data_IF_020383291249
#
_entry.id   IF_020383291249
#
_cell.length_a   1.000
_cell.length_b   1.000
_cell.length_c   1.000
_cell.angle_alpha   90.00
_cell.angle_beta   90.00
_cell.angle_gamma   90.00
#
_symmetry.space_group_name_H-M   'P 1'
#
loop_
_entity.id
_entity.type
_entity.pdbx_description
1 polymer ?
#
# COMPACT_ATOMS: atom_id res chain seq x y z
N UNK A 1 24.68 6.35 0.20
CA UNK A 1 23.30 5.70 -0.55
C UNK A 1 22.64 4.93 -0.09
N UNK A 2 23.16 4.01 1.01
CA UNK A 2 21.81 2.66 1.94
C UNK A 2 20.75 3.13 2.74
N UNK A 3 21.49 4.44 2.71
CA UNK A 3 20.28 5.28 4.18
C UNK A 3 19.13 6.39 3.20
N UNK A 4 19.55 6.65 2.22
CA UNK A 4 18.49 7.24 1.51
C UNK A 4 17.34 6.87 0.74
N UNK A 5 17.57 5.63 0.16
CA UNK A 5 17.27 4.34 -0.01
C UNK A 5 16.08 4.17 0.88
N UNK A 6 16.44 3.26 1.75
CA UNK A 6 15.67 2.91 3.28
C UNK A 6 14.79 4.13 3.45
N UNK A 7 14.90 5.19 3.90
CA UNK A 7 13.94 6.92 3.74
C UNK A 7 12.54 6.62 2.99
N UNK A 8 12.93 6.23 1.60
CA UNK A 8 12.17 6.48 0.56
C UNK A 8 11.43 4.78 -0.05
N UNK A 9 12.10 3.75 0.17
CA UNK A 9 11.73 2.61 0.03
C UNK A 9 9.79 2.36 0.21
N UNK A 10 9.74 2.76 1.20
CA UNK A 10 8.25 2.63 1.87
C UNK A 10 7.08 3.52 0.83
N UNK A 11 7.30 4.87 0.78
CA UNK A 11 7.07 5.61 -0.02
C UNK A 11 6.44 4.85 -1.08
N UNK A 12 7.58 4.92 -1.68
CA UNK A 12 7.75 4.02 -3.31
C UNK A 12 6.76 2.56 -3.49
N UNK A 13 6.79 1.99 -1.93
CA UNK A 13 5.56 0.68 -1.97
C UNK A 13 4.12 1.50 -2.06
N UNK A 14 4.04 2.37 -1.18
CA UNK A 14 2.79 2.86 -0.77
C UNK A 14 1.93 3.40 -2.24
N UNK A 15 3.18 4.03 -3.33
CA UNK A 15 2.39 4.34 -4.43
C UNK A 15 2.23 3.37 -5.17
N UNK A 16 3.25 2.01 -5.62
CA UNK A 16 3.02 1.22 -6.31
C UNK A 16 1.65 0.63 -5.54
N UNK A 17 1.38 0.33 -4.53
CA UNK A 17 0.11 -0.66 -4.12
C UNK A 17 -1.16 0.28 -4.26
N UNK A 18 -1.16 1.47 -4.07
CA UNK A 18 -2.00 2.32 -3.98
C UNK A 18 -2.67 2.67 -5.66
N UNK A 19 -1.41 2.71 -7.11
CA UNK A 19 -1.81 2.68 -8.28
C UNK A 19 -2.31 1.74 -8.39
N UNK A 20 -2.41 0.29 -8.39
CA UNK A 20 -2.98 -1.22 -8.08
C UNK A 20 -3.89 -1.37 -7.54
N UNK A 21 -4.29 -0.66 -6.54
CA UNK A 21 -5.65 -0.29 -6.08
C UNK A 21 -6.73 0.02 -6.90
N UNK A 22 -5.98 1.48 -7.33
CA UNK A 22 -6.86 2.36 -7.79
C UNK A 22 -7.34 2.00 -9.27
N UNK A 23 -6.35 0.86 -9.71
CA UNK A 23 -6.34 0.37 -11.46
C UNK A 23 -7.35 -1.21 -10.87
N UNK A 24 -7.44 -1.59 -10.05
CA UNK A 24 -8.25 -2.91 -9.82
C UNK A 24 -9.82 -1.60 -9.41
N UNK A 25 -10.18 -0.90 -8.90
CA UNK A 25 -11.65 -0.34 -8.50
C UNK A 25 -11.65 0.05 -9.92
N UNK A 26 -10.85 1.11 -11.10
CA UNK A 26 -11.31 1.24 -12.27
C UNK A 26 -11.65 0.43 -12.85
N UNK A 27 -11.27 -0.60 -13.33
CA UNK A 27 -11.50 -2.11 -13.70
C UNK A 27 -12.29 -2.85 -13.15
N UNK A 28 -13.17 -2.59 -12.11
CA UNK A 28 -14.16 -3.05 -11.43
C UNK A 28 -15.43 -3.91 -11.91
N UNK A 29 -15.38 -4.77 -12.51
CA UNK A 29 -16.16 -5.95 -12.69
C UNK A 29 -17.07 -6.43 -11.52
N UNK A 30 -18.66 -5.99 -11.08
CA UNK A 30 -19.52 -6.42 -10.29
C UNK A 30 -19.69 -7.97 -10.10
N UNK A 31 -18.73 -8.73 -11.31
CA UNK A 31 -19.24 -10.23 -10.92
C UNK A 31 -18.91 -10.72 -9.62
N UNK A 32 -18.85 -11.80 -8.45
CA UNK A 32 -18.81 -12.10 -7.87
C UNK A 32 -17.18 -12.55 -7.88
N UNK A 33 -16.16 -12.82 -8.67
CA UNK A 33 -14.98 -12.10 -8.69
C UNK A 33 -14.25 -10.86 -8.11
N UNK A 34 -15.10 -10.34 -8.68
CA UNK A 34 -14.79 -8.22 -8.63
C UNK A 34 -14.91 -8.02 -7.40
N UNK A 35 -16.12 -8.74 -6.68
CA UNK A 35 -16.54 -8.53 -5.23
C UNK A 35 -15.49 -8.82 -4.29
N UNK A 36 -14.84 -10.23 -4.88
CA UNK A 36 -13.65 -10.65 -3.77
C UNK A 36 -12.49 -10.28 -4.01
N UNK A 37 -12.10 -9.76 -5.48
CA UNK A 37 -10.96 -8.87 -5.48
C UNK A 37 -10.92 -6.99 -4.90
N UNK A 38 -12.12 -6.51 -4.81
CA UNK A 38 -11.97 -5.21 -3.85
C UNK A 38 -11.77 -5.60 -2.40
N UNK A 39 -12.55 -6.72 -2.02
CA UNK A 39 -12.66 -7.16 -0.41
C UNK A 39 -10.93 -7.33 0.05
N UNK A 40 -10.60 -8.62 -0.42
CA UNK A 40 -9.20 -8.50 -0.51
C UNK A 40 -8.16 -7.85 -0.68
N UNK A 41 -8.63 -6.46 -1.95
CA UNK A 41 -7.35 -5.79 -2.49
C UNK A 41 -7.18 -4.88 -1.27
N UNK A 42 -8.55 -4.55 -0.80
CA UNK A 42 -9.13 -3.21 0.29
C UNK A 42 -7.94 -3.80 1.43
N UNK A 43 -8.50 -5.01 2.13
CA UNK A 43 -7.37 -5.84 2.93
C UNK A 43 -5.86 -5.25 3.32
N UNK A 44 -5.53 -6.05 2.33
CA UNK A 44 -4.05 -5.67 1.39
C UNK A 44 -3.45 -4.05 1.75
N UNK A 45 -4.53 -3.24 1.23
CA UNK A 45 -4.33 -1.53 1.01
C UNK A 45 -3.71 -1.09 2.48
N UNK A 46 -5.48 -1.52 3.19
CA UNK A 46 -4.98 -0.94 4.57
C UNK A 46 -3.45 -1.56 5.63
N UNK A 47 -3.19 -2.77 4.79
CA UNK A 47 -2.17 -4.06 5.58
C UNK A 47 -1.20 -2.81 5.48
N UNK A 48 -0.94 -2.57 4.20
CA UNK A 48 0.42 -1.82 3.26
C UNK A 48 0.36 -0.55 4.09
N UNK A 49 -0.50 0.53 4.05
CA UNK A 49 -0.48 1.80 4.53
C UNK A 49 -0.21 1.55 6.25
N UNK A 50 -0.87 0.48 7.41
CA UNK A 50 -0.53 0.85 8.12
C UNK A 50 0.67 0.35 8.51
N UNK A 51 1.56 -0.49 7.53
CA UNK A 51 3.40 -0.65 7.80
C UNK A 51 3.84 0.71 7.38
N UNK A 52 3.84 1.15 6.71
CA UNK A 52 4.13 2.39 6.12
C UNK A 52 3.91 3.29 7.10
N UNK A 53 2.97 3.46 8.15
CA UNK A 53 2.73 4.58 9.03
C UNK A 53 3.70 4.20 10.16
N UNK A 54 3.28 2.72 10.07
CA UNK A 54 4.75 2.26 11.10
C UNK A 54 6.07 2.40 11.15
N UNK A 55 6.68 2.36 9.85
CA UNK A 55 7.77 2.69 9.69
C UNK A 55 8.13 4.52 9.99
N UNK A 56 7.23 4.66 9.35
CA UNK A 56 6.93 6.39 9.04
C UNK A 56 6.96 6.74 11.08
N UNK A 57 6.38 5.93 11.88
CA UNK A 57 6.45 6.44 13.39
C UNK A 57 7.64 5.92 14.16
N UNK A 58 8.20 4.71 13.70
CA UNK A 58 9.62 4.09 14.76
C UNK A 58 10.61 5.08 13.69
N UNK A 59 10.84 5.50 12.51
CA UNK A 59 12.24 6.22 12.02
C UNK A 59 12.04 7.94 12.48
N UNK A 60 10.84 8.33 13.10
CA UNK A 60 10.54 9.42 13.66
C UNK A 60 11.23 9.05 15.61
N UNK A 61 11.26 8.40 15.93
CA UNK A 61 11.31 8.23 17.04
C UNK A 61 12.81 7.93 17.37
N UNK A 62 13.24 7.00 16.28
CA UNK A 62 14.73 6.77 16.09
C UNK A 62 15.82 7.66 15.78
N UNK A 63 15.13 9.16 15.17
CA UNK A 63 16.19 10.00 14.43
C UNK A 63 15.59 11.11 15.76
#
# INVERSE_FOLDING_TARGET
MKAFLNKHYHWLFLIVVSISFILSLVNFDPSTKGIVAIIFGGIGFLGVVYLVVRIEVQNRKNG
#
